data_IF_989152879718
#
_entry.id   IF_989152879718
#
_cell.length_a   1.000
_cell.length_b   1.000
_cell.length_c   1.000
_cell.angle_alpha   90.00
_cell.angle_beta   90.00
_cell.angle_gamma   90.00
#
_symmetry.space_group_name_H-M   'P 1'
#
loop_
_entity.id
_entity.type
_entity.pdbx_description
1 polymer ?
#
# COMPACT_ATOMS: atom_id res chain seq x y z
N UNK A 1 54.34 41.25 -22.63
CA UNK A 1 55.08 40.26 -22.97
C UNK A 1 54.41 39.37 -22.66
N UNK A 2 54.15 38.38 -23.44
CA UNK A 2 55.29 36.98 -23.81
C UNK A 2 54.99 36.43 -22.14
N UNK A 3 54.39 35.62 -22.22
CA UNK A 3 55.07 34.38 -21.54
C UNK A 3 53.76 33.54 -20.77
N UNK A 4 52.64 33.88 -21.37
CA UNK A 4 51.50 32.61 -20.39
C UNK A 4 50.85 31.45 -21.46
N UNK A 5 51.52 31.77 -22.60
CA UNK A 5 51.55 30.94 -23.50
C UNK A 5 52.32 29.27 -23.38
N UNK A 6 52.94 28.99 -22.52
CA UNK A 6 53.57 27.42 -22.61
C UNK A 6 52.86 27.13 -21.59
N UNK A 7 52.17 27.46 -20.61
CA UNK A 7 51.61 26.57 -19.46
C UNK A 7 50.39 26.29 -19.64
N UNK A 8 49.74 26.46 -21.27
CA UNK A 8 48.51 25.94 -21.62
C UNK A 8 48.57 24.39 -22.37
N UNK A 9 49.85 24.48 -22.72
CA UNK A 9 50.55 23.17 -23.56
C UNK A 9 50.29 22.37 -23.26
N UNK A 10 51.05 21.76 -22.04
CA UNK A 10 50.99 20.65 -21.17
C UNK A 10 50.18 19.84 -20.80
N UNK A 11 48.79 20.60 -20.61
CA UNK A 11 47.75 20.12 -20.04
C UNK A 11 46.52 19.75 -21.23
N UNK A 12 47.47 18.79 -22.19
CA UNK A 12 46.23 18.64 -23.31
C UNK A 12 46.88 17.00 -23.99
N UNK A 13 47.54 16.52 -22.85
CA UNK A 13 47.75 14.88 -23.35
C UNK A 13 47.50 14.05 -22.22
N UNK A 14 46.03 13.21 -22.31
CA UNK A 14 45.53 11.64 -21.76
C UNK A 14 44.04 12.04 -22.14
N UNK A 15 43.25 12.05 -23.11
CA UNK A 15 42.37 11.87 -23.47
C UNK A 15 42.20 10.67 -24.09
N UNK A 16 42.46 9.28 -24.17
CA UNK A 16 42.56 8.51 -25.03
C UNK A 16 41.27 8.06 -25.35
N UNK A 17 40.38 8.08 -26.71
CA UNK A 17 39.17 7.74 -27.06
C UNK A 17 39.16 6.21 -26.94
N UNK A 18 38.71 5.78 -25.86
CA UNK A 18 38.65 4.34 -26.35
C UNK A 18 37.70 4.05 -27.22
N UNK A 19 37.88 3.70 -28.84
CA UNK A 19 37.23 3.38 -29.99
C UNK A 19 36.33 1.97 -29.64
N UNK A 20 34.92 2.34 -29.32
CA UNK A 20 33.71 1.30 -29.07
C UNK A 20 33.59 0.67 -30.55
N UNK A 21 34.50 -0.63 -31.15
CA UNK A 21 33.82 -1.39 -32.33
C UNK A 21 32.97 -2.26 -31.70
N UNK A 22 31.82 -2.31 -32.82
CA UNK A 22 30.70 -2.48 -32.65
C UNK A 22 30.46 -4.17 -33.62
N UNK A 23 30.55 -5.55 -32.88
CA UNK A 23 30.75 -6.30 -34.14
C UNK A 23 29.56 -6.87 -34.56
N UNK A 24 29.59 -7.59 -36.04
CA UNK A 24 28.02 -7.70 -36.48
C UNK A 24 28.84 -9.12 -36.91
N UNK A 25 27.74 -10.43 -36.84
CA UNK A 25 27.44 -11.21 -37.08
C UNK A 25 26.14 -11.81 -37.62
N UNK A 26 26.06 -13.26 -38.39
CA UNK A 26 24.50 -13.46 -38.62
C UNK A 26 25.14 -14.96 -37.88
N UNK A 27 24.09 -15.46 -36.95
CA UNK A 27 23.84 -16.65 -35.96
C UNK A 27 23.57 -17.91 -37.39
N UNK A 28 24.01 -18.98 -36.50
CA UNK A 28 23.14 -20.34 -37.42
C UNK A 28 21.78 -20.35 -37.82
N UNK A 29 20.87 -19.68 -36.99
CA UNK A 29 19.50 -19.37 -37.85
C UNK A 29 19.70 -18.49 -38.71
N UNK A 30 20.52 -17.71 -39.12
CA UNK A 30 20.35 -16.60 -39.96
C UNK A 30 20.14 -15.44 -39.56
N UNK A 31 19.96 -14.72 -38.06
CA UNK A 31 19.22 -13.92 -37.50
C UNK A 31 20.52 -13.08 -37.14
N UNK A 32 20.69 -11.86 -37.38
CA UNK A 32 21.72 -10.82 -37.37
C UNK A 32 21.72 -10.05 -35.92
N UNK A 33 23.25 -10.70 -35.32
CA UNK A 33 23.61 -10.12 -33.82
C UNK A 33 24.28 -8.96 -33.98
N UNK A 34 24.38 -8.26 -32.75
CA UNK A 34 25.36 -6.75 -32.49
C UNK A 34 25.58 -6.65 -30.89
N UNK A 35 27.65 -6.95 -30.78
CA UNK A 35 27.70 -6.83 -29.50
C UNK A 35 29.11 -5.93 -29.64
N UNK A 36 29.16 -5.53 -28.64
CA UNK A 36 30.59 -4.92 -28.05
C UNK A 36 31.83 -5.89 -27.54
N UNK A 37 31.64 -7.00 -27.35
CA UNK A 37 32.78 -7.82 -27.18
C UNK A 37 32.84 -9.14 -28.38
N UNK A 38 33.73 -8.88 -29.06
CA UNK A 38 34.32 -10.11 -30.12
C UNK A 38 34.02 -11.95 -29.52
N UNK A 39 32.86 -12.59 -29.84
CA UNK A 39 33.10 -13.83 -29.29
C UNK A 39 34.14 -14.90 -30.40
N UNK A 40 34.41 -15.09 -29.13
CA UNK A 40 35.49 -16.37 -29.94
C UNK A 40 35.11 -17.36 -31.22
N UNK A 41 35.64 -17.47 -31.76
CA UNK A 41 35.74 -18.29 -32.92
C UNK A 41 34.41 -18.04 -34.11
N UNK A 42 33.64 -17.07 -34.08
CA UNK A 42 32.38 -16.08 -35.01
C UNK A 42 33.45 -15.95 -35.82
N UNK A 43 32.82 -15.67 -37.51
CA UNK A 43 33.43 -14.86 -38.34
C UNK A 43 32.97 -13.38 -38.08
N UNK A 44 33.30 -13.14 -36.71
CA UNK A 44 32.59 -11.17 -36.95
C UNK A 44 33.64 -10.52 -38.09
N UNK A 45 32.96 -9.40 -38.40
CA UNK A 45 33.45 -8.23 -39.28
C UNK A 45 33.28 -7.13 -38.11
N UNK A 46 34.10 -6.74 -37.94
CA UNK A 46 34.44 -4.79 -37.44
C UNK A 46 33.35 -3.69 -38.02
N UNK A 47 32.54 -3.67 -37.48
CA UNK A 47 31.69 -2.30 -38.51
C UNK A 47 32.14 -1.22 -37.39
N UNK A 48 33.73 -0.83 -38.03
CA UNK A 48 33.61 0.60 -38.52
C UNK A 48 32.64 1.47 -38.60
N UNK A 49 31.91 1.99 -36.90
CA UNK A 49 30.72 3.04 -37.28
C UNK A 49 31.89 4.52 -37.53
N UNK A 50 32.24 4.63 -39.20
CA UNK A 50 32.81 6.06 -39.17
C UNK A 50 31.72 7.37 -38.76
N UNK A 51 31.77 7.94 -37.97
CA UNK A 51 30.51 8.98 -37.49
C UNK A 51 30.65 10.05 -38.78
N UNK A 52 29.52 9.36 -39.87
CA UNK A 52 29.27 10.14 -40.93
C UNK A 52 28.71 11.55 -40.63
N UNK A 53 30.07 12.36 -40.76
CA UNK A 53 29.38 14.27 -40.59
C UNK A 53 28.55 14.17 -41.50
N UNK A 54 27.21 14.14 -40.73
CA UNK A 54 25.77 14.66 -41.01
C UNK A 54 26.06 15.67 -41.87
N UNK A 55 25.96 16.15 -42.89
CA UNK A 55 25.63 17.07 -43.59
C UNK A 55 24.24 17.99 -42.53
N UNK A 56 25.13 19.37 -41.67
CA UNK A 56 23.52 19.74 -41.47
C UNK A 56 22.59 20.31 -42.38
N UNK A 57 21.49 19.17 -42.47
CA UNK A 57 20.41 18.91 -43.03
C UNK A 57 19.59 20.12 -42.21
N UNK A 58 19.10 21.38 -43.14
CA UNK A 58 18.33 22.01 -41.91
C UNK A 58 16.83 21.36 -42.17
N UNK A 59 16.38 19.99 -41.93
CA UNK A 59 15.18 19.30 -41.38
C UNK A 59 15.69 18.14 -40.94
N UNK A 60 15.11 17.67 -40.03
CA UNK A 60 14.10 17.82 -39.34
C UNK A 60 14.45 17.23 -37.61
N UNK A 61 14.37 18.22 -37.08
CA UNK A 61 14.57 18.53 -35.19
C UNK A 61 12.46 18.06 -35.21
N UNK A 62 12.32 17.26 -35.44
CA UNK A 62 10.92 16.86 -34.63
C UNK A 62 10.92 16.89 -33.42
N UNK A 63 10.32 18.09 -33.31
CA UNK A 63 9.70 18.65 -32.22
C UNK A 63 8.79 17.31 -31.22
N UNK A 64 9.17 16.44 -30.45
CA UNK A 64 8.84 15.70 -29.97
C UNK A 64 7.67 16.29 -29.59
N UNK A 65 5.72 16.16 -29.66
CA UNK A 65 5.12 17.06 -29.15
C UNK A 65 5.34 16.99 -27.49
N UNK A 66 5.55 18.03 -27.05
CA UNK A 66 6.03 17.64 -25.37
C UNK A 66 4.34 17.63 -24.73
N UNK A 67 3.34 17.41 -25.31
CA UNK A 67 2.15 17.06 -24.98
C UNK A 67 1.95 15.97 -25.23
N UNK A 68 2.35 15.03 -25.62
CA UNK A 68 2.15 13.70 -25.76
C UNK A 68 2.84 12.78 -24.33
N UNK A 69 3.76 13.30 -23.98
CA UNK A 69 4.40 12.60 -22.61
C UNK A 69 3.83 12.94 -21.98
N UNK A 70 3.40 14.57 -21.53
CA UNK A 70 2.47 14.70 -20.57
C UNK A 70 1.52 13.54 -19.98
N UNK A 71 0.48 13.67 -21.31
CA UNK A 71 -0.55 12.52 -21.33
C UNK A 71 -0.32 11.31 -21.53
N UNK A 72 0.58 10.81 -21.38
CA UNK A 72 1.58 9.60 -21.53
C UNK A 72 1.74 9.11 -19.80
N UNK A 73 2.57 10.42 -18.92
CA UNK A 73 2.67 10.46 -18.00
C UNK A 73 0.94 9.93 -17.00
N UNK A 74 0.47 11.12 -17.10
CA UNK A 74 -0.77 11.40 -16.43
C UNK A 74 -1.67 9.82 -16.75
N UNK A 75 -1.93 9.37 -18.18
CA UNK A 75 -2.36 8.21 -18.12
C UNK A 75 -1.89 6.89 -17.21
N UNK A 76 -0.70 6.85 -17.23
CA UNK A 76 0.43 5.99 -15.54
C UNK A 76 -0.21 5.89 -14.92
N UNK A 77 -0.13 7.51 -14.26
CA UNK A 77 -0.28 7.91 -13.10
C UNK A 77 -1.79 7.19 -12.60
N UNK A 78 -2.36 7.72 -13.43
CA UNK A 78 -4.34 7.36 -13.51
C UNK A 78 -4.29 5.49 -13.46
N UNK A 79 -4.05 4.85 -14.37
CA UNK A 79 -3.83 3.35 -14.35
C UNK A 79 -2.65 2.91 -13.10
N UNK A 80 -2.23 3.66 -12.30
CA UNK A 80 -1.50 3.21 -11.37
C UNK A 80 -2.24 3.60 -10.01
N UNK A 81 -3.48 5.02 -9.44
CA UNK A 81 -4.09 4.99 -8.87
C UNK A 81 -5.35 4.16 -9.06
N UNK A 82 -5.63 3.88 -9.98
CA UNK A 82 -7.25 3.04 -10.09
C UNK A 82 -6.87 1.67 -9.69
N UNK A 83 -5.51 0.79 -10.16
CA UNK A 83 -4.76 -0.14 -9.58
C UNK A 83 -4.97 -0.25 -8.55
N UNK A 84 -4.32 0.86 -7.21
CA UNK A 84 -4.01 0.66 -6.03
C UNK A 84 -5.69 0.93 -5.39
N UNK A 85 -6.22 1.37 -5.93
CA UNK A 85 -7.98 1.49 -5.59
C UNK A 85 -8.58 0.43 -5.61
N UNK A 86 -8.58 -0.52 -6.52
CA UNK A 86 -9.05 -1.99 -7.04
C UNK A 86 -8.66 -2.97 -5.98
N UNK A 87 -7.05 -2.34 -5.43
CA UNK A 87 -6.55 -3.64 -4.58
C UNK A 87 -7.20 -3.27 -3.15
N UNK A 88 -7.06 -1.92 -2.68
CA UNK A 88 -8.10 -1.54 -1.42
C UNK A 88 -9.61 -2.19 -1.39
N UNK A 89 -10.07 -1.85 -2.28
CA UNK A 89 -11.55 -2.57 -2.45
C UNK A 89 -11.57 -3.79 -2.40
N UNK A 90 -10.76 -4.32 -2.86
CA UNK A 90 -10.25 -6.07 -2.66
C UNK A 90 -10.21 -6.46 -1.96
N UNK A 91 -8.99 -6.02 -1.04
CA UNK A 91 -8.69 -6.22 0.36
C UNK A 91 -9.73 -6.10 1.22
N UNK A 92 -10.66 -4.82 1.49
CA UNK A 92 -11.48 -4.62 2.50
C UNK A 92 -12.90 -5.64 1.82
N UNK A 93 -13.19 -5.80 0.78
CA UNK A 93 -14.03 -7.17 0.48
C UNK A 93 -13.68 -8.17 1.51
N UNK A 94 -12.20 -8.79 0.70
CA UNK A 94 -11.95 -10.13 1.55
C UNK A 94 -11.94 -10.17 2.86
N UNK A 95 -11.61 -8.83 3.83
CA UNK A 95 -11.84 -8.64 4.95
C UNK A 95 -13.60 -8.44 5.76
N UNK A 96 -13.69 -8.21 4.66
CA UNK A 96 -15.35 -8.72 5.01
C UNK A 96 -16.31 -9.89 5.11
N UNK A 97 -16.07 -10.29 3.89
CA UNK A 97 -16.03 -12.01 3.56
C UNK A 97 -15.35 -12.99 4.30
N UNK A 98 -14.28 -12.53 4.60
CA UNK A 98 -13.29 -13.48 6.17
C UNK A 98 -14.09 -13.21 7.41
N UNK A 99 -14.58 -12.04 8.02
CA UNK A 99 -15.47 -11.84 8.60
C UNK A 99 -16.68 -12.47 8.85
N UNK A 100 -17.41 -12.33 8.33
CA UNK A 100 -18.78 -12.56 7.62
C UNK A 100 -18.75 -14.73 7.96
N UNK A 101 -17.26 -14.84 7.51
CA UNK A 101 -16.95 -16.21 7.51
C UNK A 101 -16.93 -16.77 8.70
N UNK A 102 -16.09 -15.81 9.53
CA UNK A 102 -15.75 -16.21 10.94
C UNK A 102 -17.17 -16.37 12.16
N UNK A 103 -18.31 -15.16 11.52
CA UNK A 103 -19.66 -14.92 12.01
C UNK A 103 -19.99 -16.30 11.90
N UNK A 104 -20.09 -16.66 10.66
CA UNK A 104 -20.99 -18.04 10.25
C UNK A 104 -20.48 -19.69 10.99
N UNK A 105 -19.07 -19.65 11.13
CA UNK A 105 -18.67 -20.71 12.01
C UNK A 105 -18.12 -20.23 13.36
N UNK A 106 -19.25 -19.33 13.93
CA UNK A 106 -19.06 -19.02 15.26
C UNK A 106 -17.65 -18.72 16.04
N UNK A 107 -16.84 -18.94 15.58
CA UNK A 107 -14.97 -18.26 15.62
C UNK A 107 -15.37 -16.87 16.07
N UNK A 108 -16.29 -15.63 15.84
CA UNK A 108 -16.63 -14.88 15.93
C UNK A 108 -18.06 -14.51 16.22
N UNK A 109 -18.45 -13.84 17.22
CA UNK A 109 -20.18 -13.68 17.34
C UNK A 109 -20.27 -12.10 16.79
N UNK A 110 -20.95 -12.11 16.13
CA UNK A 110 -21.32 -10.78 15.64
C UNK A 110 -21.92 -10.47 16.68
N UNK A 111 -21.37 -8.99 16.50
CA UNK A 111 -21.99 -8.51 17.88
C UNK A 111 -23.80 -7.89 17.60
N UNK A 112 -24.53 -8.86 17.57
CA UNK A 112 -25.62 -9.20 17.62
C UNK A 112 -26.67 -8.26 17.74
N UNK A 113 -27.21 -7.61 16.88
CA UNK A 113 -28.74 -6.50 17.39
C UNK A 113 -28.45 -5.30 18.01
N UNK A 114 -28.62 -4.40 16.71
CA UNK A 114 -28.20 -3.28 16.81
C UNK A 114 -27.26 -1.79 17.70
N UNK A 115 -26.00 -2.84 17.91
CA UNK A 115 -25.18 -1.72 18.62
C UNK A 115 -24.58 -0.96 17.93
N UNK A 116 -24.70 0.63 18.23
CA UNK A 116 -24.33 1.64 17.80
C UNK A 116 -22.71 1.36 17.81
N UNK A 117 -22.50 1.08 18.81
CA UNK A 117 -20.91 0.62 19.14
C UNK A 117 -20.14 -0.33 18.55
N UNK A 118 -18.89 0.39 17.36
CA UNK A 118 -18.03 -0.14 16.51
C UNK A 118 -17.43 -1.23 16.92
N UNK A 119 -16.88 -2.30 16.36
CA UNK A 119 -16.01 -3.12 16.90
C UNK A 119 -14.85 -3.26 17.52
N UNK A 120 -14.23 -1.64 17.01
CA UNK A 120 -12.94 -1.87 18.57
C UNK A 120 -13.44 -1.01 19.60
N UNK A 121 -14.96 -0.12 19.41
CA UNK A 121 -15.69 0.12 21.01
C UNK A 121 -15.93 -1.01 21.71
N UNK A 122 -16.07 -1.82 20.65
CA UNK A 122 -16.54 -3.42 21.89
C UNK A 122 -15.93 -3.85 22.06
N UNK A 123 -14.89 -4.43 21.95
CA UNK A 123 -13.29 -5.00 22.19
C UNK A 123 -12.54 -3.83 23.30
N UNK A 124 -13.31 -2.61 23.62
CA UNK A 124 -12.53 -1.91 24.96
C UNK A 124 -13.64 -2.02 25.88
N UNK A 125 -14.59 -1.77 25.66
CA UNK A 125 -16.11 -2.27 26.62
C UNK A 125 -16.05 -3.55 26.82
N UNK A 126 -15.49 -5.00 26.47
CA UNK A 126 -15.38 -5.94 26.51
C UNK A 126 -14.26 -5.92 27.46
N UNK A 127 -12.88 -5.27 27.10
CA UNK A 127 -11.92 -5.51 27.77
C UNK A 127 -12.30 -4.34 29.41
N UNK A 128 -12.93 -3.89 29.58
CA UNK A 128 -12.99 -3.30 30.63
C UNK A 128 -14.22 -4.03 31.72
N UNK A 129 -14.75 -4.62 30.89
CA UNK A 129 -15.64 -5.15 31.58
C UNK A 129 -14.72 -6.34 32.78
N UNK A 130 -14.16 -6.96 31.50
CA UNK A 130 -12.84 -8.55 31.78
C UNK A 130 -12.33 -7.77 32.89
N UNK A 131 -11.66 -6.98 32.96
CA UNK A 131 -10.93 -6.38 34.04
C UNK A 131 -11.68 -5.77 35.48
N UNK A 132 -12.81 -5.67 35.29
CA UNK A 132 -13.85 -5.12 36.41
C UNK A 132 -14.00 -6.29 37.40
N UNK A 133 -14.64 -7.57 36.34
CA UNK A 133 -14.72 -9.03 37.17
C UNK A 133 -13.94 -10.05 37.48
N UNK A 134 -11.98 -9.60 36.82
CA UNK A 134 -11.27 -10.55 36.74
C UNK A 134 -10.69 -10.67 38.36
N UNK A 135 -11.58 -9.78 39.36
CA UNK A 135 -11.45 -10.28 40.92
C UNK A 135 -11.94 -11.77 41.37
N UNK A 136 -13.21 -11.78 40.72
CA UNK A 136 -14.57 -12.54 40.62
C UNK A 136 -13.82 -14.03 40.39
N UNK A 137 -13.09 -14.37 39.24
CA UNK A 137 -12.71 -15.69 38.18
C UNK A 137 -11.54 -15.51 37.69
N UNK A 138 -10.52 -15.93 38.41
CA UNK A 138 -9.77 -15.53 37.63
C UNK A 138 -8.82 -16.65 37.11
N UNK A 139 -9.66 -17.64 37.29
CA UNK A 139 -9.37 -18.68 35.94
C UNK A 139 -10.05 -18.82 34.62
N UNK A 140 -10.89 -17.60 34.64
CA UNK A 140 -11.75 -17.25 33.28
C UNK A 140 -11.13 -16.22 32.27
N UNK A 141 -10.93 -17.60 31.36
CA UNK A 141 -9.83 -16.97 30.10
C UNK A 141 -11.16 -16.66 29.01
N UNK A 142 -11.97 -17.39 28.77
CA UNK A 142 -13.21 -17.49 27.82
C UNK A 142 -14.54 -16.08 27.83
N UNK A 143 -14.22 -15.15 27.51
CA UNK A 143 -15.46 -14.02 27.77
C UNK A 143 -15.92 -13.78 26.18
N UNK A 144 -17.31 -14.06 26.35
CA UNK A 144 -17.94 -13.78 25.06
C UNK A 144 -18.96 -12.67 24.82
N UNK A 145 -19.20 -11.91 23.96
CA UNK A 145 -20.40 -10.88 23.65
C UNK A 145 -21.61 -12.28 23.34
N UNK A 146 -22.52 -12.38 23.82
CA UNK A 146 -23.77 -13.24 23.63
C UNK A 146 -24.57 -12.52 22.18
N UNK A 147 -25.37 -11.13 23.30
CA UNK A 147 -26.36 -10.40 22.63
C UNK A 147 -26.02 -9.00 22.96
N UNK A 148 -26.58 -8.18 22.04
CA UNK A 148 -26.52 -6.61 22.61
C UNK A 148 -27.59 -5.83 21.92
N UNK A 149 -27.97 -4.96 23.01
CA UNK A 149 -29.42 -4.54 22.21
C UNK A 149 -29.91 -3.04 22.63
N UNK A 150 -29.98 -2.10 21.74
CA UNK A 150 -30.03 -0.90 22.18
C UNK A 150 -31.66 -0.33 23.10
N UNK A 151 -31.20 0.32 24.22
CA UNK A 151 -32.49 0.42 25.05
C UNK A 151 -32.85 2.19 24.90
N UNK A 152 -31.77 2.81 24.84
CA UNK A 152 -32.62 4.00 24.37
C UNK A 152 -31.23 4.33 23.54
N UNK A 153 -31.91 5.72 23.11
CA UNK A 153 -30.71 6.41 22.17
C UNK A 153 -31.44 8.02 22.20
N UNK A 154 -30.56 9.10 23.06
CA UNK A 154 -31.06 10.35 23.27
C UNK A 154 -29.67 11.32 21.87
N UNK A 155 -30.87 12.26 21.66
CA UNK A 155 -29.76 13.45 20.52
C UNK A 155 -29.84 14.46 21.33
N UNK A 156 -30.03 14.47 22.51
CA UNK A 156 -29.32 15.37 23.66
C UNK A 156 -29.72 15.41 25.17
N UNK A 157 -28.55 14.85 25.35
CA UNK A 157 -27.44 15.21 24.77
C UNK A 157 -27.12 14.04 23.97
N UNK A 158 -26.11 13.69 23.15
CA UNK A 158 -26.01 12.62 22.29
C UNK A 158 -25.58 11.64 23.15
N UNK A 159 -26.49 10.28 23.10
CA UNK A 159 -26.04 9.53 23.62
C UNK A 159 -26.84 8.25 23.44
N UNK A 160 -26.34 7.14 23.98
CA UNK A 160 -27.51 6.10 23.60
C UNK A 160 -26.60 4.70 24.53
N UNK A 161 -27.91 4.07 24.76
CA UNK A 161 -27.34 2.84 26.32
C UNK A 161 -27.69 1.41 25.42
N UNK A 162 -26.88 0.27 25.57
CA UNK A 162 -27.07 -0.59 25.47
C UNK A 162 -27.28 -1.56 26.28
N UNK A 163 -27.83 -2.85 26.51
CA UNK A 163 -27.82 -3.74 27.35
C UNK A 163 -26.88 -5.06 26.38
N UNK A 164 -26.00 -5.60 27.08
CA UNK A 164 -25.11 -6.72 26.58
C UNK A 164 -25.14 -7.70 27.66
N UNK A 165 -25.29 -8.54 27.03
CA UNK A 165 -25.07 -10.17 27.61
C UNK A 165 -23.87 -10.56 27.19
N UNK A 166 -23.00 -11.03 28.12
CA UNK A 166 -21.72 -11.43 28.31
C UNK A 166 -21.83 -12.66 28.94
N UNK A 167 -21.28 -13.64 28.02
CA UNK A 167 -20.79 -15.00 28.61
C UNK A 167 -19.59 -14.95 29.50
N UNK A 168 -19.36 -15.08 30.31
CA UNK A 168 -18.20 -15.22 31.40
C UNK A 168 -18.01 -16.49 32.41
N UNK A 169 -17.47 -17.32 31.19
CA UNK A 169 -16.80 -19.10 31.56
C UNK A 169 -18.49 -20.04 32.21
N UNK A 170 -19.32 -19.59 31.02
CA UNK A 170 -20.40 -20.32 31.09
C UNK A 170 -21.76 -19.46 32.09
N UNK A 171 -21.23 -18.83 32.33
CA UNK A 171 -22.22 -17.68 33.04
C UNK A 171 -22.57 -16.43 31.80
N UNK A 172 -23.80 -16.30 31.65
CA UNK A 172 -24.14 -14.87 30.67
C UNK A 172 -24.73 -14.18 32.14
N UNK A 173 -24.44 -12.75 32.17
CA UNK A 173 -24.43 -11.91 32.72
C UNK A 173 -24.53 -10.47 32.04
N UNK A 174 -25.74 -10.30 32.60
CA UNK A 174 -25.87 -8.14 31.60
C UNK A 174 -25.43 -7.39 32.55
N UNK A 175 -25.11 -6.39 31.62
CA UNK A 175 -24.53 -5.41 31.28
C UNK A 175 -25.15 -4.22 30.89
N UNK A 176 -25.25 -2.91 31.44
CA UNK A 176 -25.84 -1.71 31.14
C UNK A 176 -24.83 -0.82 30.36
N UNK A 177 -24.19 -0.44 29.21
CA UNK A 177 -23.71 -0.07 28.56
C UNK A 177 -24.21 1.22 27.75
N UNK A 178 -23.59 2.83 28.63
CA UNK A 178 -23.71 4.11 28.14
C UNK A 178 -22.76 4.65 27.69
N UNK A 179 -23.33 4.62 26.29
CA UNK A 179 -21.98 5.50 25.42
C UNK A 179 -22.46 7.24 25.28
N UNK A 180 -21.45 8.15 25.03
CA UNK A 180 -21.44 9.15 25.38
C UNK A 180 -20.39 10.36 24.63
N UNK A 181 -20.25 11.19 23.65
CA UNK A 181 -19.51 11.64 23.06
C UNK A 181 -18.03 12.48 24.16
N UNK A 182 -16.74 12.12 24.00
CA UNK A 182 -15.69 12.87 24.92
C UNK A 182 -15.19 13.78 24.65
N UNK A 183 -15.47 15.09 25.10
CA UNK A 183 -15.36 16.11 25.02
C UNK A 183 -13.60 16.42 24.24
N UNK A 184 -13.18 15.09 24.36
CA UNK A 184 -11.32 15.27 23.46
C UNK A 184 -11.40 14.57 22.15
N UNK A 185 -12.89 14.20 21.45
CA UNK A 185 -12.80 13.42 20.69
C UNK A 185 -13.07 12.21 20.89
N UNK A 186 -14.27 11.28 19.98
CA UNK A 186 -14.52 9.93 20.39
C UNK A 186 -15.53 9.52 21.13
N UNK A 187 -15.55 8.41 21.74
CA UNK A 187 -16.78 8.07 22.37
C UNK A 187 -16.35 7.53 24.24
N UNK A 188 -16.37 8.19 24.99
CA UNK A 188 -16.44 7.51 26.63
C UNK A 188 -17.61 6.83 26.83
N UNK A 189 -17.43 5.45 27.69
CA UNK A 189 -18.59 4.88 28.16
C UNK A 189 -18.34 4.36 29.62
N UNK A 190 -19.71 4.00 30.10
CA UNK A 190 -19.60 3.79 31.07
C UNK A 190 -20.49 2.22 31.66
N UNK A 191 -19.28 1.24 32.53
CA UNK A 191 -20.22 -0.13 32.46
C UNK A 191 -21.11 -0.58 33.86
N UNK A 192 -22.49 -1.11 33.78
CA UNK A 192 -22.94 -1.05 35.29
C UNK A 192 -23.49 -2.48 34.61
N UNK A 193 -23.43 -3.38 36.25
CA UNK A 193 -23.71 -4.53 35.89
C UNK A 193 -25.58 -4.58 36.51
N UNK A 194 -26.32 -5.26 35.71
CA UNK A 194 -27.27 -5.43 36.07
C UNK A 194 -27.98 -6.55 37.22
#
# INVERSE_FOLDING_TARGET
MRNNLTILQILLIAAATAGATIYKWVDEQGVTQYSDTPLKNSKSQPLEIEPERVPASPETEKQLPTESWREKADAFRERHQARQQQLEDELKKQRQDAEQAAIRRGERTPVGGESGATQPLQQAVLSTIVMLFSAKAPDCTNHKIIDTELIERSRRPRQYVERWTVDRCGQAVRYRVTFMPSPRGGTDFIVEAE
#
